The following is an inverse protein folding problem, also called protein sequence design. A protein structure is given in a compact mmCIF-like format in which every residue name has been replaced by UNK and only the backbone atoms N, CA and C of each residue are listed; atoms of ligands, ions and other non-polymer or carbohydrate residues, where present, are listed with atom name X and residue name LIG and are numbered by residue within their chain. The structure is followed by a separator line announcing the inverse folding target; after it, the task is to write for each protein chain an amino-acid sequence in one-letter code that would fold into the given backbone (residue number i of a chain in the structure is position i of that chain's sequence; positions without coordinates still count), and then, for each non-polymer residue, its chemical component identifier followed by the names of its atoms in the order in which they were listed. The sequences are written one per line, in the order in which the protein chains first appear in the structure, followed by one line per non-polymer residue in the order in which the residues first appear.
data_IF_485196180502
#
_entry.id   IF_485196180502
#
_cell.length_a   1.000
_cell.length_b   1.000
_cell.length_c   1.000
_cell.angle_alpha   90.00
_cell.angle_beta   90.00
_cell.angle_gamma   90.00
#
_symmetry.space_group_name_H-M   'P 1'
#
loop_
_entity.id
_entity.type
_entity.pdbx_description
1 polymer ?
#
# COMPACT_ATOMS: atom_id res chain seq x y z
N UNK A 1 2.81 -27.00 -10.88
CA UNK A 1 2.27 -26.09 -9.30
C UNK A 1 1.53 -24.90 -10.30
N UNK A 2 1.02 -23.82 -9.31
CA UNK A 2 0.16 -22.78 -9.72
C UNK A 2 1.56 -21.98 -10.06
N UNK A 3 1.49 -20.97 -11.28
CA UNK A 3 1.93 -19.71 -11.06
C UNK A 3 0.60 -18.15 -11.18
N UNK A 4 1.41 -17.25 -10.71
CA UNK A 4 0.52 -16.20 -10.14
C UNK A 4 1.11 -14.97 -10.44
N UNK A 5 1.09 -14.18 -10.75
CA UNK A 5 1.69 -13.24 -11.44
C UNK A 5 0.98 -11.60 -11.51
N UNK A 6 0.89 -11.20 -10.72
CA UNK A 6 0.22 -9.84 -10.70
C UNK A 6 0.46 -8.03 -11.82
N UNK A 7 -0.16 -8.06 -12.23
CA UNK A 7 -0.42 -6.60 -13.38
C UNK A 7 -1.16 -5.64 -12.42
N UNK A 8 -0.26 -4.62 -12.45
CA UNK A 8 -0.51 -3.37 -11.91
C UNK A 8 0.22 -2.21 -12.22
N UNK A 9 -0.40 -0.78 -11.47
CA UNK A 9 0.40 0.29 -11.77
C UNK A 9 1.60 0.16 -10.95
N UNK A 10 2.77 1.08 -11.17
CA UNK A 10 4.24 1.28 -10.80
C UNK A 10 3.52 2.00 -9.57
N UNK A 11 2.62 2.69 -9.09
CA UNK A 11 2.12 3.75 -7.97
C UNK A 11 0.72 4.40 -8.16
N UNK A 12 0.43 4.63 -7.02
CA UNK A 12 -1.05 5.32 -7.13
C UNK A 12 -0.70 6.54 -6.45
N UNK A 13 -1.70 7.03 -6.60
CA UNK A 13 -1.99 8.76 -5.76
C UNK A 13 -3.18 8.51 -4.82
N UNK A 14 -3.03 9.31 -3.84
CA UNK A 14 -3.96 8.98 -2.18
C UNK A 14 -5.21 9.68 -3.11
N UNK A 15 -6.44 8.30 -2.91
CA UNK A 15 -7.84 9.09 -3.62
C UNK A 15 -8.05 7.84 -4.96
N UNK A 16 -6.53 7.60 -5.84
CA UNK A 16 -7.29 6.67 -7.20
C UNK A 16 -7.69 5.15 -6.74
N UNK A 17 -8.34 5.17 -7.58
CA UNK A 17 -9.17 4.34 -7.65
C UNK A 17 -9.17 2.60 -9.07
N UNK A 18 -8.35 1.42 -9.04
CA UNK A 18 -8.18 1.22 -9.95
C UNK A 18 -8.57 -0.45 -9.86
N UNK A 19 -8.10 -1.34 -10.80
CA UNK A 19 -8.39 -2.78 -10.85
C UNK A 19 -7.11 -3.27 -11.70
N UNK A 20 -6.41 -4.07 -10.64
CA UNK A 20 -5.04 -4.91 -10.68
C UNK A 20 -5.38 -6.03 -11.07
N UNK A 21 -4.74 -7.06 -11.87
CA UNK A 21 -5.03 -8.13 -12.64
C UNK A 21 -4.18 -9.44 -11.91
N UNK A 22 -4.99 -10.34 -11.39
CA UNK A 22 -4.05 -11.57 -10.92
C UNK A 22 -4.54 -12.66 -12.02
N UNK A 23 -2.92 -13.44 -12.68
CA UNK A 23 -2.79 -14.11 -13.34
C UNK A 23 -3.14 -15.41 -13.02
N UNK A 24 -3.66 -16.16 -13.12
CA UNK A 24 -3.33 -17.63 -12.57
C UNK A 24 -3.21 -18.46 -13.14
N UNK A 25 -1.99 -19.32 -13.46
CA UNK A 25 -2.04 -20.62 -14.40
C UNK A 25 -1.88 -22.12 -13.40
N UNK A 26 -2.81 -22.93 -14.01
CA UNK A 26 -2.47 -23.74 -13.56
C UNK A 26 -1.89 -24.76 -14.41
N UNK A 27 -0.25 -25.61 -13.95
CA UNK A 27 0.62 -26.24 -14.60
C UNK A 27 0.74 -27.51 -13.55
N UNK A 28 -0.08 -28.10 -12.64
CA UNK A 28 -0.16 -29.23 -11.71
C UNK A 28 -0.15 -30.46 -11.84
N UNK A 29 -0.54 -30.71 -13.50
CA UNK A 29 -0.91 -31.57 -14.04
C UNK A 29 -2.41 -32.34 -14.11
N UNK A 30 -3.11 -31.39 -13.16
CA UNK A 30 -4.22 -32.04 -12.89
C UNK A 30 -5.68 -31.09 -12.79
N UNK A 31 -6.74 -30.71 -12.98
CA UNK A 31 -7.40 -29.78 -12.23
C UNK A 31 -7.35 -29.53 -11.10
N UNK A 32 -7.92 -28.31 -10.80
CA UNK A 32 -7.35 -27.51 -9.62
C UNK A 32 -8.80 -26.73 -9.18
N UNK A 33 -9.24 -27.26 -7.75
CA UNK A 33 -10.53 -26.22 -6.83
C UNK A 33 -9.62 -25.39 -6.25
N UNK A 34 -9.66 -24.09 -6.18
CA UNK A 34 -8.65 -22.56 -5.28
C UNK A 34 -9.18 -22.40 -5.21
N UNK A 35 -9.31 -21.90 -3.74
CA UNK A 35 -9.68 -21.24 -2.72
C UNK A 35 -8.64 -19.46 -2.97
N UNK A 36 -8.65 -18.31 -3.57
CA UNK A 36 -7.92 -17.66 -3.65
C UNK A 36 -8.20 -16.41 -2.72
N UNK A 37 -7.96 -16.50 -1.34
CA UNK A 37 -7.68 -15.16 -0.71
C UNK A 37 -6.92 -13.99 -0.97
N UNK A 38 -7.51 -12.83 -0.99
CA UNK A 38 -7.10 -11.26 -1.35
C UNK A 38 -7.09 -10.65 -0.21
N UNK A 39 -5.71 -9.61 -0.05
CA UNK A 39 -5.77 -8.78 1.40
C UNK A 39 -5.36 -7.63 1.04
N UNK A 40 -5.60 -6.30 1.62
CA UNK A 40 -4.78 -5.65 1.22
C UNK A 40 -4.88 -4.61 3.19
N UNK A 41 -3.26 -3.98 2.71
CA UNK A 41 -2.86 -3.61 3.61
C UNK A 41 -1.95 -2.07 3.64
N UNK A 42 -1.64 -1.45 4.39
CA UNK A 42 -0.96 -0.55 4.80
C UNK A 42 -1.89 0.70 3.64
N UNK A 43 -1.46 1.69 2.97
CA UNK A 43 -2.19 2.44 2.19
C UNK A 43 -2.81 2.46 1.16
N UNK A 44 -3.23 1.03 0.92
CA UNK A 44 -4.02 0.18 0.41
C UNK A 44 -5.47 -0.32 0.52
N UNK A 45 -6.65 -0.42 -0.04
CA UNK A 45 -7.69 -1.33 0.52
C UNK A 45 -8.44 -1.82 -0.66
N UNK A 46 -9.26 -3.06 -0.67
CA UNK A 46 -9.70 -3.44 -1.37
C UNK A 46 -10.74 -2.77 -1.61
N UNK A 47 -11.45 -2.64 -2.67
CA UNK A 47 -13.01 -1.39 -2.94
C UNK A 47 -13.95 -2.43 -2.50
N UNK A 48 -14.51 -3.48 -2.66
CA UNK A 48 -15.22 -4.21 -2.75
C UNK A 48 -15.83 -4.83 -1.40
N UNK A 49 -14.61 -5.03 -0.34
CA UNK A 49 -14.70 -5.47 0.67
C UNK A 49 -13.96 -5.18 1.87
N UNK A 50 -13.55 -4.25 2.71
CA UNK A 50 -12.47 -3.46 3.28
C UNK A 50 -11.70 -4.60 4.44
N UNK A 51 -10.99 -5.28 3.63
CA UNK A 51 -9.71 -6.13 4.58
C UNK A 51 -9.51 -7.41 3.66
N UNK A 52 -10.24 -7.80 3.42
CA UNK A 52 -10.00 -9.66 2.81
C UNK A 52 -11.19 -9.97 1.75
N UNK A 53 -11.14 -10.49 0.83
CA UNK A 53 -12.04 -11.01 -0.18
C UNK A 53 -11.35 -12.68 -0.69
N UNK A 54 -12.13 -13.41 -0.95
CA UNK A 54 -11.84 -14.84 -1.32
C UNK A 54 -12.84 -14.80 -2.39
N UNK A 55 -12.19 -15.53 -3.59
CA UNK A 55 -12.49 -15.99 -4.78
C UNK A 55 -12.40 -17.42 -5.21
N UNK A 56 -13.36 -18.29 -5.47
CA UNK A 56 -13.05 -19.76 -5.73
C UNK A 56 -13.01 -19.61 -7.41
N UNK A 57 -11.99 -20.61 -7.30
CA UNK A 57 -11.60 -20.87 -9.03
C UNK A 57 -11.43 -22.19 -9.42
N UNK A 58 -12.27 -22.79 -10.62
CA UNK A 58 -11.95 -23.93 -11.20
C UNK A 58 -10.69 -23.79 -12.15
N UNK A 59 -9.99 -24.21 -11.98
CA UNK A 59 -9.20 -24.45 -13.23
C UNK A 59 -8.37 -25.63 -13.48
N UNK A 60 -8.61 -25.82 -15.08
CA UNK A 60 -8.25 -27.14 -16.13
C UNK A 60 -6.69 -26.42 -16.02
N UNK A 61 -6.03 -28.18 -16.06
CA UNK A 61 -4.41 -28.14 -16.46
C UNK A 61 -4.32 -27.33 -17.50
N UNK A 62 -3.00 -26.69 -17.19
CA UNK A 62 -3.00 -25.87 -18.79
C UNK A 62 -3.52 -24.73 -18.60
N UNK A 63 -5.10 -24.30 -17.47
CA UNK A 63 -5.55 -23.45 -17.61
C UNK A 63 -5.12 -21.84 -17.26
N UNK A 64 -5.11 -20.99 -17.82
CA UNK A 64 -4.69 -19.44 -17.36
C UNK A 64 -6.48 -18.80 -17.11
N UNK A 65 -6.25 -18.55 -16.05
CA UNK A 65 -7.23 -16.87 -15.74
C UNK A 65 -6.77 -15.95 -14.87
N UNK A 66 -7.97 -14.97 -15.48
CA UNK A 66 -7.23 -13.47 -14.78
C UNK A 66 -8.28 -12.97 -13.93
N UNK A 67 -7.88 -13.10 -12.34
CA UNK A 67 -8.55 -12.41 -11.23
C UNK A 67 -8.60 -10.81 -11.49
N UNK A 68 -9.83 -9.78 -11.43
CA UNK A 68 -10.03 -8.81 -11.34
C UNK A 68 -9.88 -7.98 -10.22
N UNK A 69 -8.91 -7.26 -9.81
CA UNK A 69 -8.95 -7.08 -7.67
C UNK A 69 -9.24 -5.37 -7.84
N UNK A 70 -10.20 -4.80 -7.36
CA UNK A 70 -10.89 -3.45 -7.27
C UNK A 70 -9.71 -2.94 -6.06
N UNK A 71 -9.60 -2.16 -6.54
CA UNK A 71 -8.22 -1.33 -5.39
C UNK A 71 -8.50 -0.20 -4.96
N UNK A 72 -8.36 0.95 -3.93
CA UNK A 72 -8.12 2.07 -3.31
C UNK A 72 -6.95 2.88 -2.58
N UNK A 73 -6.23 3.10 -3.16
CA UNK A 73 -5.09 4.20 -2.50
C UNK A 73 -5.71 5.28 -1.37
N UNK A 74 -5.27 5.03 -0.13
CA UNK A 74 -5.87 5.81 1.22
C UNK A 74 -5.43 7.33 1.35
N UNK A 75 -4.21 7.38 0.77
CA UNK A 75 -3.63 8.56 0.72
C UNK A 75 -2.03 8.68 1.76
N UNK A 76 -1.50 10.10 1.72
CA UNK A 76 -0.60 10.05 2.22
C UNK A 76 0.78 9.95 0.96
N UNK A 77 2.31 9.36 2.06
CA UNK A 77 3.11 9.17 1.20
C UNK A 77 3.67 7.93 1.87
N UNK A 78 3.70 7.03 0.63
CA UNK A 78 4.26 5.60 1.80
C UNK A 78 3.65 4.08 0.50
N UNK A 79 3.52 2.86 1.27
CA UNK A 79 3.44 2.33 0.44
C UNK A 79 1.79 1.30 0.73
N UNK A 80 1.15 0.57 -0.25
CA UNK A 80 0.29 -0.10 0.02
C UNK A 80 1.06 -2.06 -0.26
N UNK A 81 0.04 -2.95 0.22
CA UNK A 81 0.41 -4.12 -0.04
C UNK A 81 -0.80 -5.03 -0.44
N UNK A 82 -0.65 -5.95 -1.41
CA UNK A 82 -1.46 -6.64 -1.79
C UNK A 82 -1.07 -8.11 -1.48
N UNK A 83 -1.80 -8.75 -0.80
CA UNK A 83 -1.12 -10.61 -0.31
C UNK A 83 -2.32 -11.13 -0.73
N UNK A 84 -1.62 -12.52 -1.57
CA UNK A 84 -2.71 -13.27 -1.87
C UNK A 84 -2.40 -14.53 -1.51
N UNK A 85 -3.18 -15.21 -0.80
CA UNK A 85 -3.08 -16.72 -0.50
C UNK A 85 -3.71 -17.43 -1.16
N UNK A 86 -3.32 -18.66 -1.37
CA UNK A 86 -4.25 -20.20 -2.59
C UNK A 86 -4.02 -21.30 -1.45
N UNK A 87 -5.49 -21.59 -1.16
CA UNK A 87 -5.77 -22.93 -0.56
C UNK A 87 -6.04 -23.89 -1.52
N UNK A 88 -6.63 -25.11 -1.05
CA UNK A 88 -7.14 -26.14 -2.13
C UNK A 88 -6.13 -26.72 -3.22
N UNK A 89 -4.93 -26.57 -3.42
CA UNK A 89 -3.97 -26.97 -4.17
C UNK A 89 -3.51 -28.45 -3.64
N UNK A 90 -4.03 -29.43 -4.61
CA UNK A 90 -3.72 -30.71 -4.66
C UNK A 90 -2.47 -30.88 -5.71
N UNK A 91 -1.13 -31.46 -5.15
CA UNK A 91 -0.17 -32.43 -6.05
C UNK A 91 -0.02 -33.88 -5.44
N UNK A 92 -0.17 -34.21 -6.56
CA UNK A 92 0.43 -35.75 -6.26
C UNK A 92 1.57 -36.77 -5.18
N UNK A 93 1.05 -36.36 -4.04
CA UNK A 93 1.96 -37.26 -3.29
C UNK A 93 2.53 -36.06 -1.86
N UNK A 94 2.30 -35.28 -2.45
CA UNK A 94 2.95 -33.91 -1.73
C UNK A 94 1.91 -33.37 -1.00
N UNK A 95 2.12 -32.96 0.52
CA UNK A 95 1.25 -31.82 1.41
C UNK A 95 1.82 -30.52 1.02
N UNK A 96 1.43 -30.14 0.33
CA UNK A 96 2.26 -28.44 0.40
C UNK A 96 1.75 -27.38 1.36
N UNK A 97 2.88 -26.33 1.46
CA UNK A 97 2.11 -25.04 2.50
C UNK A 97 1.62 -24.34 1.74
N UNK A 98 0.80 -23.55 2.27
CA UNK A 98 -0.03 -22.60 2.02
C UNK A 98 0.73 -21.66 0.58
N UNK A 99 0.05 -21.83 -0.84
CA UNK A 99 1.16 -21.08 -1.52
C UNK A 99 0.42 -19.25 -1.22
N UNK A 100 1.48 -18.66 -0.82
CA UNK A 100 1.57 -17.45 -0.87
C UNK A 100 2.47 -16.17 -1.90
N UNK A 101 1.44 -15.08 -2.17
CA UNK A 101 2.60 -14.03 -2.84
C UNK A 101 2.26 -12.78 -2.37
N UNK A 102 3.16 -11.72 -1.98
CA UNK A 102 2.90 -10.17 -1.62
C UNK A 102 3.34 -9.38 -2.80
N UNK A 103 2.81 -8.36 -2.73
CA UNK A 103 2.95 -7.30 -4.25
C UNK A 103 3.16 -6.44 -3.13
N UNK A 104 4.11 -5.31 -3.65
CA UNK A 104 4.26 -3.90 -2.74
C UNK A 104 3.92 -2.64 -3.69
N UNK A 105 3.06 -2.13 -3.64
CA UNK A 105 2.28 -0.77 -4.36
C UNK A 105 2.82 0.36 -3.87
N UNK A 106 3.87 1.71 -4.25
CA UNK A 106 4.00 2.70 -3.47
C UNK A 106 2.83 3.40 -3.93
N UNK A 107 2.73 4.14 -3.03
CA UNK A 107 1.50 5.00 -2.57
C UNK A 107 2.09 6.76 -2.76
N UNK A 108 1.80 7.69 -3.06
CA UNK A 108 2.49 9.33 -3.24
C UNK A 108 1.25 9.69 -3.81
N UNK A 109 1.21 11.54 -2.82
CA UNK A 109 0.35 12.47 -3.27
C UNK A 109 0.44 13.00 -4.82
N UNK A 110 -0.42 13.18 -5.20
CA UNK A 110 -0.71 13.95 -6.97
C UNK A 110 0.03 15.22 -6.70
N UNK A 111 0.14 15.98 -5.44
CA UNK A 111 1.06 17.20 -5.51
C UNK A 111 2.38 17.09 -4.62
N UNK A 112 2.76 18.25 -5.11
CA UNK A 112 4.50 17.71 -4.03
C UNK A 112 4.24 18.78 -2.45
N UNK A 113 4.88 17.89 -1.79
CA UNK A 113 5.02 18.17 -0.68
C UNK A 113 5.47 20.14 -0.40
N UNK A 114 4.41 20.53 0.73
CA UNK A 114 4.40 21.92 0.96
C UNK A 114 5.57 21.91 2.31
N UNK A 115 6.14 22.80 2.66
CA UNK A 115 7.14 23.04 3.74
C UNK A 115 7.16 24.47 3.75
N UNK A 116 6.37 24.74 5.57
CA UNK A 116 6.32 25.68 6.33
C UNK A 116 7.26 26.09 7.40
N UNK A 117 8.15 26.98 7.35
CA UNK A 117 9.57 27.03 8.12
C UNK A 117 8.92 28.37 9.24
N UNK A 118 9.25 28.40 11.00
CA UNK A 118 8.97 29.35 11.36
C UNK A 118 9.83 29.62 12.51
N UNK A 119 10.60 31.04 12.74
CA UNK A 119 11.58 31.26 13.73
C UNK A 119 11.27 31.97 14.55
N UNK A 120 11.56 31.88 15.91
CA UNK A 120 11.11 33.12 16.65
C UNK A 120 12.29 33.05 17.62
N UNK A 121 12.51 34.16 18.43
CA UNK A 121 13.62 34.44 19.57
C UNK A 121 12.87 34.44 20.65
N UNK A 122 12.59 33.85 21.92
CA UNK A 122 11.85 34.17 23.08
C UNK A 122 12.63 34.86 24.04
N UNK A 123 12.20 35.89 24.86
CA UNK A 123 12.57 36.33 26.21
C UNK A 123 11.66 36.87 27.38
N UNK A 124 11.24 34.92 27.60
CA UNK A 124 9.89 35.38 28.30
C UNK A 124 8.64 34.98 27.65
N UNK A 125 8.40 35.47 26.26
CA UNK A 125 7.28 35.06 25.67
C UNK A 125 6.87 33.93 25.27
N UNK A 126 5.62 33.89 25.18
CA UNK A 126 5.32 32.37 24.77
C UNK A 126 5.06 32.93 22.83
N UNK A 127 5.08 31.56 21.95
CA UNK A 127 5.20 31.46 20.67
C UNK A 127 4.18 29.87 20.72
N UNK A 128 3.26 30.35 19.97
CA UNK A 128 2.31 29.70 19.06
C UNK A 128 2.34 29.58 17.64
N UNK A 129 1.95 28.25 17.32
CA UNK A 129 1.92 28.61 15.78
C UNK A 129 0.54 29.12 15.41
N UNK A 130 0.84 29.91 14.06
CA UNK A 130 0.14 30.78 13.65
C UNK A 130 -1.14 29.96 13.20
N UNK A 131 -2.59 30.08 13.61
CA UNK A 131 -4.04 29.42 12.63
C UNK A 131 -4.15 29.13 11.85
N UNK A 132 -4.52 28.16 11.38
CA UNK A 132 -4.50 27.39 9.75
C UNK A 132 -3.51 27.41 9.02
N UNK A 133 -2.29 26.93 9.58
CA UNK A 133 -0.80 26.73 9.12
C UNK A 133 -1.31 25.58 8.59
N UNK A 134 -2.25 24.45 9.32
CA UNK A 134 -1.73 23.04 9.07
C UNK A 134 -3.20 22.64 8.02
N UNK A 135 -4.35 23.59 7.99
CA UNK A 135 -5.27 23.76 7.26
C UNK A 135 -4.62 23.31 5.79
N UNK A 136 -3.19 23.42 4.80
CA UNK A 136 -3.08 23.15 3.78
C UNK A 136 -2.03 22.29 3.48
N UNK A 137 -2.15 20.90 4.81
CA UNK A 137 -1.88 20.02 4.74
C UNK A 137 -2.77 18.63 5.04
N UNK A 138 -2.46 17.52 4.12
CA UNK A 138 -2.75 16.31 4.04
C UNK A 138 -2.62 15.87 5.49
N UNK A 139 -3.58 15.54 6.50
CA UNK A 139 -3.27 14.79 7.87
C UNK A 139 -2.74 13.36 7.44
N UNK A 140 -2.58 13.00 5.98
CA UNK A 140 -2.14 11.71 6.49
C UNK A 140 -0.61 11.51 6.59
N UNK A 141 0.08 13.06 5.09
CA UNK A 141 1.30 12.82 5.23
C UNK A 141 1.73 14.06 5.90
N UNK A 142 1.39 14.71 7.06
CA UNK A 142 2.02 15.73 7.27
C UNK A 142 2.86 15.25 8.77
N UNK A 143 4.13 16.25 8.30
CA UNK A 143 5.56 15.69 9.63
C UNK A 143 5.43 17.39 9.58
N UNK A 144 6.02 17.44 11.44
CA UNK A 144 6.53 18.84 11.83
C UNK A 144 7.98 18.36 12.73
N UNK A 145 8.49 19.49 12.69
CA UNK A 145 10.17 19.62 13.73
C UNK A 145 10.09 20.26 14.09
N UNK A 146 10.01 20.24 15.17
CA UNK A 146 10.40 21.63 16.26
C UNK A 146 12.27 21.78 16.95
N UNK A 147 12.55 22.30 16.61
CA UNK A 147 14.19 22.73 17.48
C UNK A 147 13.83 23.94 18.68
N UNK A 148 14.58 23.47 19.67
CA UNK A 148 15.14 24.69 20.39
C UNK A 148 15.91 24.70 20.80
N UNK A 149 16.64 26.03 20.30
CA UNK A 149 18.18 26.42 21.19
C UNK A 149 18.09 27.82 21.96
N UNK A 150 19.64 27.30 23.03
CA UNK A 150 19.37 28.56 24.11
C UNK A 150 20.64 29.22 23.25
N UNK A 151 20.99 28.98 21.96
CA UNK A 151 22.01 29.58 21.11
C UNK A 151 21.07 29.59 19.70
N UNK A 152 22.27 30.51 18.88
CA UNK A 152 21.21 30.62 17.66
C UNK A 152 21.43 29.08 16.74
N UNK A 153 20.61 28.56 16.14
CA UNK A 153 20.45 27.32 15.95
C UNK A 153 20.37 27.15 14.31
N UNK A 154 21.34 26.04 14.32
CA UNK A 154 21.67 25.58 12.88
C UNK A 154 20.78 24.98 12.54
N UNK A 155 19.33 25.01 11.98
CA UNK A 155 18.76 23.18 11.57
C UNK A 155 19.56 22.33 10.86
N UNK A 156 20.06 21.39 10.88
CA UNK A 156 20.93 20.53 10.52
C UNK A 156 19.92 19.50 9.87
N UNK A 157 18.54 19.17 10.53
CA UNK A 157 17.74 18.13 9.77
C UNK A 157 16.98 18.54 9.12
N UNK A 158 16.94 20.04 8.59
CA UNK A 158 16.15 20.43 7.14
C UNK A 158 17.28 20.31 6.09
N UNK A 159 18.71 20.02 6.34
CA UNK A 159 19.25 19.44 5.10
C UNK A 159 20.00 18.41 4.60
N UNK A 160 19.61 17.57 6.12
CA UNK A 160 19.38 16.37 5.48
C UNK A 160 18.32 15.51 5.67
N UNK A 161 17.81 15.37 4.00
CA UNK A 161 16.72 14.65 3.98
C UNK A 161 16.49 13.53 2.46
#
# INVERSE_FOLDING_TARGET
PLVAELSAPRFLAGGDETTVALDLTNLSGKPQALDVRQEAEGQLRLSDSPGSQTALLQLADGQRTTLRIPVRALGGYGQGRLKVSVNGMELPGETLQPFARDWTLGIRPAWPALVKNFRAVLKGDSWSLPAGTLDAFEPAGREALLAVSSRPPLNIGEQIR
#
